data_IF_639661338836
#
_entry.id   IF_639661338836
#
_cell.length_a   1.000
_cell.length_b   1.000
_cell.length_c   1.000
_cell.angle_alpha   90.00
_cell.angle_beta   90.00
_cell.angle_gamma   90.00
#
_symmetry.space_group_name_H-M   'P 1'
#
loop_
_entity.id
_entity.type
_entity.pdbx_description
1 polymer ?
#
# COMPACT_ATOMS: atom_id res chain seq x y z
N UNK A 1 16.73 -22.78 34.50
CA UNK A 1 16.61 -23.38 33.21
C UNK A 1 16.39 -22.39 32.54
N UNK A 2 16.81 -21.52 31.52
CA UNK A 2 16.52 -20.60 30.61
C UNK A 2 16.19 -21.47 29.21
N UNK A 3 15.01 -21.15 28.73
CA UNK A 3 14.91 -21.69 27.95
C UNK A 3 15.70 -20.83 26.18
N UNK A 4 16.30 -21.45 25.35
CA UNK A 4 17.03 -20.90 24.94
C UNK A 4 15.77 -19.64 23.67
N UNK A 5 16.39 -18.89 23.43
CA UNK A 5 15.46 -17.90 22.55
C UNK A 5 15.16 -18.43 21.38
N UNK A 6 14.00 -18.51 20.87
CA UNK A 6 13.61 -19.55 20.10
C UNK A 6 14.44 -18.54 18.38
N UNK A 7 15.34 -19.60 17.90
CA UNK A 7 16.19 -18.96 17.12
C UNK A 7 15.72 -19.40 15.81
N UNK A 8 14.20 -20.52 16.03
CA UNK A 8 13.35 -21.12 14.86
C UNK A 8 12.01 -20.57 14.87
N UNK A 9 11.76 -18.88 14.57
CA UNK A 9 10.88 -18.43 14.11
C UNK A 9 10.99 -19.15 12.56
N UNK A 10 9.18 -19.38 11.75
CA UNK A 10 9.30 -19.62 10.99
C UNK A 10 9.74 -18.72 9.78
N UNK A 11 11.01 -19.13 9.21
CA UNK A 11 11.34 -18.26 8.29
C UNK A 11 10.79 -18.36 6.72
N UNK A 12 10.66 -17.24 6.21
CA UNK A 12 9.82 -17.27 5.01
C UNK A 12 11.08 -17.13 4.10
N UNK A 13 10.87 -18.12 3.22
CA UNK A 13 12.14 -18.13 1.99
C UNK A 13 11.46 -18.47 0.41
N UNK A 14 9.91 -18.36 0.51
CA UNK A 14 9.45 -18.61 -0.84
C UNK A 14 7.97 -17.65 -0.94
N UNK A 15 7.68 -17.30 -2.51
CA UNK A 15 6.68 -16.25 -2.36
C UNK A 15 5.08 -17.28 -1.57
N UNK A 16 5.27 -18.92 -1.75
CA UNK A 16 4.19 -19.56 -1.20
C UNK A 16 4.46 -19.35 0.54
N UNK A 17 5.67 -19.01 1.01
CA UNK A 17 5.50 -19.11 2.72
C UNK A 17 5.19 -18.02 2.95
N UNK A 18 5.17 -16.68 2.15
CA UNK A 18 4.62 -15.55 2.39
C UNK A 18 3.20 -15.32 1.97
N UNK A 19 2.56 -16.51 0.77
CA UNK A 19 1.06 -17.01 1.09
C UNK A 19 0.64 -17.41 2.26
N UNK A 20 1.18 -18.07 2.42
CA UNK A 20 0.50 -19.06 4.00
C UNK A 20 0.82 -18.36 5.21
N UNK A 21 1.79 -17.89 5.44
CA UNK A 21 2.27 -17.05 6.23
C UNK A 21 0.77 -15.79 6.78
N UNK A 22 0.28 -15.05 5.70
CA UNK A 22 -1.04 -14.12 5.55
C UNK A 22 -0.58 -12.74 5.50
N UNK A 23 0.75 -12.83 5.86
CA UNK A 23 1.56 -11.21 5.63
C UNK A 23 0.57 -10.67 4.88
N UNK A 24 0.24 -9.06 5.19
CA UNK A 24 -0.07 -8.50 4.39
C UNK A 24 -1.28 -8.28 3.67
N UNK A 25 -2.84 -9.52 4.58
CA UNK A 25 -4.07 -9.37 4.43
C UNK A 25 -4.85 -8.86 5.42
N UNK A 26 -6.14 -8.79 5.22
CA UNK A 26 -6.57 -8.62 3.78
C UNK A 26 -6.61 -7.15 3.29
N UNK A 27 -6.80 -7.20 1.81
CA UNK A 27 -6.90 -5.89 0.88
C UNK A 27 -6.95 -5.14 1.88
N UNK A 28 -6.54 -3.97 1.31
CA UNK A 28 -5.46 -3.70 0.48
C UNK A 28 -4.07 -4.22 -0.04
N UNK A 29 -3.60 -4.76 0.95
CA UNK A 29 -2.66 -5.63 0.98
C UNK A 29 -0.79 -4.61 1.08
N UNK A 30 -1.34 -4.11 2.15
CA UNK A 30 -0.35 -3.00 2.69
C UNK A 30 1.18 -3.50 2.55
N UNK A 31 0.98 -4.07 3.31
CA UNK A 31 2.37 -5.33 3.60
C UNK A 31 3.24 -5.64 2.76
N UNK A 32 2.47 -6.46 1.84
CA UNK A 32 3.17 -6.43 1.11
C UNK A 32 3.26 -6.19 -0.20
N UNK A 33 2.92 -4.47 -0.47
CA UNK A 33 3.06 -3.41 -1.66
C UNK A 33 4.47 -2.90 -0.66
N UNK A 34 4.47 -2.99 0.55
CA UNK A 34 5.72 -2.24 1.26
C UNK A 34 6.67 -3.39 0.83
N UNK A 35 6.57 -4.94 1.18
CA UNK A 35 7.47 -5.43 1.06
C UNK A 35 8.36 -5.52 -0.24
N UNK A 36 7.51 -5.44 -1.18
CA UNK A 36 7.70 -5.14 -2.62
C UNK A 36 8.80 -3.79 -3.02
N UNK A 37 8.32 -3.11 -2.13
CA UNK A 37 8.76 -1.50 -2.50
C UNK A 37 10.09 -1.96 -1.34
N UNK A 38 10.15 -2.35 -0.62
CA UNK A 38 11.74 -2.15 -0.29
C UNK A 38 12.39 -3.44 -0.65
N UNK A 39 12.28 -4.41 -1.29
CA UNK A 39 13.02 -5.43 -1.77
C UNK A 39 13.51 -4.78 -2.89
N UNK A 40 13.26 -3.91 -3.64
CA UNK A 40 13.00 -3.32 -5.08
C UNK A 40 14.14 -1.93 -5.03
N UNK A 41 13.44 -1.15 -4.53
CA UNK A 41 14.07 0.14 -4.05
C UNK A 41 14.89 0.53 -2.79
N UNK A 42 14.21 -0.12 -1.69
CA UNK A 42 15.28 0.54 -0.42
C UNK A 42 16.48 -0.63 0.24
N UNK A 43 16.95 -1.60 -0.57
CA UNK A 43 18.07 -2.05 -0.49
C UNK A 43 18.32 -2.71 -2.00
N UNK A 44 19.91 -3.27 -1.58
CA UNK A 44 20.37 -3.63 -3.08
C UNK A 44 21.33 -4.68 -2.14
N UNK A 45 21.83 -5.86 -3.26
CA UNK A 45 22.68 -6.99 -2.80
C UNK A 45 24.21 -6.11 -3.24
N UNK A 46 25.53 -6.43 -2.64
CA UNK A 46 26.88 -6.05 -2.88
C UNK A 46 27.26 -7.63 -3.73
N UNK A 47 28.55 -7.49 -4.11
CA UNK A 47 29.06 -8.87 -4.59
C UNK A 47 29.45 -9.61 -4.22
N UNK A 48 29.47 -9.49 -2.39
CA UNK A 48 29.70 -10.43 -1.76
C UNK A 48 28.48 -10.92 -1.29
N UNK A 49 27.17 -10.62 -1.94
CA UNK A 49 25.91 -11.31 -1.40
C UNK A 49 25.34 -10.43 -0.24
N UNK A 50 25.83 -9.52 0.56
CA UNK A 50 25.27 -8.84 1.13
C UNK A 50 24.39 -7.76 1.14
N UNK A 51 23.01 -7.66 1.90
CA UNK A 51 22.32 -6.96 1.37
C UNK A 51 22.78 -5.77 2.17
N UNK A 52 22.74 -4.21 1.43
CA UNK A 52 22.74 -3.16 1.68
C UNK A 52 21.49 -1.89 2.25
N UNK A 53 20.88 -1.37 3.02
CA UNK A 53 20.22 -0.28 2.51
C UNK A 53 20.56 0.68 2.37
N UNK A 54 19.62 1.15 0.94
CA UNK A 54 19.65 2.69 0.20
C UNK A 54 18.89 3.52 0.77
N UNK A 55 17.92 3.46 1.52
CA UNK A 55 17.39 4.84 2.22
C UNK A 55 18.28 4.83 3.46
N UNK A 56 18.21 6.08 3.81
CA UNK A 56 18.07 6.12 5.92
C UNK A 56 17.29 6.01 7.05
N UNK A 57 17.05 5.07 7.28
CA UNK A 57 16.28 4.87 8.38
C UNK A 57 16.78 5.50 9.80
N UNK A 58 17.55 6.15 9.83
CA UNK A 58 18.70 7.11 10.90
C UNK A 58 17.93 8.41 10.62
N UNK A 59 17.62 8.69 9.66
CA UNK A 59 16.54 10.32 8.98
C UNK A 59 15.35 10.07 9.40
N UNK A 60 14.96 8.98 9.26
CA UNK A 60 13.20 8.60 8.67
C UNK A 60 12.61 8.63 7.61
N UNK A 61 13.63 8.57 6.63
CA UNK A 61 13.34 8.15 5.09
C UNK A 61 12.10 7.29 5.14
N UNK A 62 11.06 7.48 3.80
CA UNK A 62 9.80 6.79 4.25
C UNK A 62 9.32 6.06 4.95
N UNK A 63 9.54 7.00 6.41
CA UNK A 63 8.55 6.56 7.82
C UNK A 63 9.01 6.07 8.83
N UNK A 64 10.41 5.32 8.19
CA UNK A 64 11.44 4.55 9.02
C UNK A 64 11.31 5.42 10.66
N UNK A 65 11.55 4.34 11.69
CA UNK A 65 11.69 4.65 12.92
C UNK A 65 12.98 4.09 13.59
N UNK A 66 13.10 4.20 15.06
CA UNK A 66 13.58 3.00 15.92
C UNK A 66 12.84 1.96 16.43
N UNK A 67 13.40 0.80 16.17
CA UNK A 67 11.86 -0.29 16.83
C UNK A 67 12.76 -0.49 18.20
N UNK A 68 11.86 -0.50 19.58
CA UNK A 68 12.77 -0.53 20.95
C UNK A 68 12.96 -1.99 21.20
N UNK A 69 11.90 -3.07 20.43
CA UNK A 69 12.09 -4.81 20.73
C UNK A 69 11.12 -4.96 22.20
N UNK A 70 10.33 -3.87 23.21
CA UNK A 70 9.89 -3.89 24.57
C UNK A 70 8.97 -5.17 24.45
N UNK A 71 8.37 -5.85 23.18
CA UNK A 71 7.56 -6.62 23.68
C UNK A 71 8.09 -8.28 23.30
N UNK A 72 9.75 -8.20 23.32
CA UNK A 72 10.54 -8.88 23.20
C UNK A 72 10.46 -10.18 21.75
N UNK A 73 9.63 -9.63 20.67
CA UNK A 73 9.26 -10.43 19.26
C UNK A 73 10.66 -10.75 18.44
N UNK A 74 11.99 -9.72 18.71
CA UNK A 74 12.82 -10.26 18.16
C UNK A 74 14.18 -10.32 19.09
N UNK A 75 14.97 -11.18 18.44
CA UNK A 75 16.83 -11.14 19.54
C UNK A 75 16.77 -10.20 20.07
N UNK A 76 17.17 -9.86 20.97
CA UNK A 76 18.26 -9.19 22.05
C UNK A 76 19.40 -8.97 21.27
N UNK A 77 19.30 -7.11 21.29
CA UNK A 77 20.94 -6.99 20.47
C UNK A 77 21.45 -6.65 21.72
N UNK A 78 23.07 -7.08 21.37
CA UNK A 78 24.51 -7.27 21.96
C UNK A 78 24.06 -5.74 22.66
N UNK A 79 24.62 -5.54 24.01
CA UNK A 79 25.09 -4.26 24.54
C UNK A 79 25.83 -3.60 23.92
N UNK A 80 26.66 -3.98 23.00
CA UNK A 80 28.16 -2.71 22.34
C UNK A 80 27.68 -1.64 21.32
N UNK A 81 25.72 -1.66 21.30
CA UNK A 81 25.25 -1.14 20.54
C UNK A 81 25.71 -0.77 18.81
N UNK A 82 25.80 -1.81 18.31
CA UNK A 82 26.88 -1.93 17.19
C UNK A 82 25.94 -2.19 16.23
N UNK A 83 24.42 -2.45 16.50
CA UNK A 83 23.24 -2.74 15.55
C UNK A 83 21.79 -2.41 16.26
N UNK A 84 21.27 -1.76 15.62
CA UNK A 84 19.82 -1.42 15.86
C UNK A 84 18.63 -1.95 15.20
N UNK A 85 17.52 -1.75 15.64
CA UNK A 85 16.09 -2.53 15.06
C UNK A 85 15.21 -1.23 14.27
N UNK A 86 15.31 -1.19 13.32
CA UNK A 86 14.41 0.25 12.42
C UNK A 86 13.37 -0.69 12.23
N UNK A 87 11.74 0.60 12.21
CA UNK A 87 10.51 -0.28 11.62
C UNK A 87 10.47 0.71 10.58
N UNK A 88 9.41 0.24 9.45
CA UNK A 88 8.76 1.13 8.72
C UNK A 88 7.46 0.21 8.61
N UNK A 89 6.43 1.16 7.84
CA UNK A 89 4.84 0.39 7.28
C UNK A 89 3.94 1.56 8.21
N UNK A 90 4.24 2.10 9.17
CA UNK A 90 3.20 3.13 9.07
C UNK A 90 3.01 4.23 8.23
N UNK A 91 1.33 3.94 7.83
CA UNK A 91 1.08 4.83 6.70
C UNK A 91 0.15 6.26 7.08
N UNK A 92 0.22 6.74 8.74
CA UNK A 92 -0.45 7.57 8.97
C UNK A 92 1.02 8.80 9.41
N UNK A 93 0.66 9.85 7.87
CA UNK A 93 1.45 10.90 7.84
C UNK A 93 1.39 12.20 9.09
N UNK A 94 0.60 12.28 9.81
CA UNK A 94 0.20 12.71 10.62
C UNK A 94 1.33 12.56 12.24
N UNK A 95 1.25 11.51 12.13
CA UNK A 95 2.26 10.86 13.05
C UNK A 95 3.98 10.62 12.18
N UNK A 96 3.94 10.34 11.21
CA UNK A 96 5.06 9.63 10.54
C UNK A 96 4.94 10.54 9.65
N UNK A 97 5.44 12.06 9.34
CA UNK A 97 5.29 12.47 7.69
C UNK A 97 5.77 11.88 7.21
N UNK A 98 7.04 11.54 6.60
CA UNK A 98 7.93 11.04 5.70
C UNK A 98 7.24 9.86 4.85
N UNK A 99 6.29 9.75 5.77
CA UNK A 99 5.50 7.93 5.73
C UNK A 99 5.13 8.63 3.64
N UNK A 100 4.59 10.15 3.57
CA UNK A 100 4.21 10.02 2.40
C UNK A 100 4.97 10.19 1.02
N UNK A 101 6.65 9.76 1.61
CA UNK A 101 7.23 9.32 0.20
C UNK A 101 7.51 8.07 0.18
N UNK A 102 6.70 7.32 0.79
CA UNK A 102 6.46 5.65 -0.12
C UNK A 102 5.67 5.93 -0.98
N UNK A 103 5.72 5.17 -2.04
CA UNK A 103 4.79 4.80 -3.64
C UNK A 103 3.61 5.11 -2.93
N UNK A 104 2.85 5.99 -4.22
CA UNK A 104 1.36 5.45 -4.03
C UNK A 104 1.44 4.13 -4.05
N UNK A 105 1.60 3.22 -4.64
CA UNK A 105 1.28 2.11 -5.17
C UNK A 105 1.05 1.19 -3.42
N UNK A 106 1.71 1.60 -2.47
CA UNK A 106 2.32 1.19 -1.05
C UNK A 106 0.93 1.87 -0.55
N UNK A 107 1.11 3.51 -0.22
CA UNK A 107 -0.09 4.15 0.53
C UNK A 107 -1.67 3.79 -0.10
N UNK A 108 -1.99 3.14 -1.86
CA UNK A 108 -3.23 3.42 -2.06
C UNK A 108 -3.91 2.45 -1.14
N UNK A 109 -5.27 3.07 -0.92
CA UNK A 109 -6.56 1.85 -0.19
C UNK A 109 -6.48 2.12 1.27
N UNK A 110 -5.35 3.31 2.08
CA UNK A 110 -5.58 3.91 3.22
C UNK A 110 -6.38 4.63 3.50
N UNK A 111 -6.80 4.61 5.13
CA UNK A 111 -8.04 5.82 5.16
C UNK A 111 -9.76 5.42 4.18
N UNK A 112 -9.29 4.72 3.03
CA UNK A 112 -10.55 4.05 1.88
C UNK A 112 -11.92 3.34 2.79
N UNK A 113 -10.81 2.12 3.52
CA UNK A 113 -11.90 0.72 3.61
C UNK A 113 -12.36 1.02 5.17
N UNK A 114 -13.39 -0.13 5.27
CA UNK A 114 -14.09 -0.37 6.66
C UNK A 114 -12.84 -1.20 7.08
N UNK A 115 -12.71 -0.55 8.56
CA UNK A 115 -11.27 -0.78 9.00
C UNK A 115 -10.40 -0.60 8.71
N UNK A 116 -9.42 1.16 9.10
CA UNK A 116 -8.60 1.60 8.56
C UNK A 116 -7.21 1.33 9.88
N UNK A 117 -7.81 0.46 11.27
CA UNK A 117 -6.95 -0.05 11.99
C UNK A 117 -6.27 -1.27 11.33
N UNK A 118 -6.84 -1.86 10.32
CA UNK A 118 -6.31 -3.36 9.89
C UNK A 118 -5.65 -3.08 8.46
N UNK A 119 -5.78 -1.74 7.93
CA UNK A 119 -5.20 -1.32 7.06
C UNK A 119 -3.68 -0.37 6.65
N UNK A 120 -3.29 -0.62 8.46
CA UNK A 120 -2.37 -0.04 8.85
C UNK A 120 -1.73 -0.84 10.35
N UNK A 121 -1.85 -2.24 9.91
CA UNK A 121 -0.88 -2.95 11.13
C UNK A 121 0.41 -3.59 10.41
N UNK A 122 0.70 -3.30 9.49
CA UNK A 122 1.58 -4.27 8.93
C UNK A 122 3.04 -3.52 8.59
N UNK A 123 4.17 -4.52 9.33
CA UNK A 123 5.28 -3.64 9.80
C UNK A 123 6.50 -4.30 8.40
N UNK A 124 7.36 -3.74 8.20
CA UNK A 124 8.92 -4.38 8.06
C UNK A 124 9.67 -3.96 9.25
N UNK A 125 10.35 -4.47 9.73
CA UNK A 125 11.89 -4.15 10.83
C UNK A 125 13.27 -4.81 10.43
N UNK A 126 13.57 -4.09 9.95
CA UNK A 126 15.62 -4.41 9.45
C UNK A 126 16.54 -4.18 11.18
N UNK A 127 17.24 -5.15 11.08
CA UNK A 127 18.50 -5.21 11.79
C UNK A 127 19.58 -4.49 11.05
N UNK A 128 20.11 -3.09 11.65
CA UNK A 128 21.24 -2.91 10.83
C UNK A 128 22.33 -2.75 11.38
N UNK A 129 23.39 -3.10 10.78
CA UNK A 129 24.41 -2.87 11.35
C UNK A 129 24.88 -1.74 10.40
N UNK A 130 25.70 -0.77 10.44
CA UNK A 130 25.90 0.70 9.57
C UNK A 130 24.80 0.63 8.38
N UNK A 131 25.46 0.11 7.60
CA UNK A 131 24.63 0.00 6.79
C UNK A 131 24.21 -1.72 5.98
N UNK A 132 24.84 -2.39 6.64
CA UNK A 132 24.73 -4.05 6.28
C UNK A 132 22.78 -4.43 7.10
N UNK A 133 21.96 -4.84 6.40
CA UNK A 133 20.76 -5.45 7.10
C UNK A 133 21.10 -6.57 7.35
N UNK A 134 21.58 -6.64 8.45
CA UNK A 134 21.96 -8.29 9.23
C UNK A 134 20.37 -8.61 9.50
N UNK A 135 19.19 -8.34 9.46
CA UNK A 135 17.76 -9.16 9.20
C UNK A 135 16.79 -8.24 8.88
N UNK A 136 16.02 -9.15 8.03
CA UNK A 136 14.46 -8.50 7.85
C UNK A 136 13.78 -9.60 8.47
N UNK A 137 12.55 -8.48 9.04
CA UNK A 137 11.29 -9.13 9.37
C UNK A 137 9.72 -8.73 8.99
N UNK A 138 8.81 -9.41 8.75
CA UNK A 138 7.77 -9.07 8.92
C UNK A 138 6.82 -9.16 9.75
N UNK A 139 5.67 -8.11 9.81
CA UNK A 139 5.05 -8.08 11.26
C UNK A 139 4.07 -7.32 11.24
N UNK A 140 2.88 -7.75 11.80
CA UNK A 140 1.79 -6.91 12.09
C UNK A 140 1.55 -6.56 13.43
N UNK A 141 0.53 -5.20 13.53
CA UNK A 141 0.05 -4.81 14.57
C UNK A 141 -1.35 -6.14 15.49
N UNK A 142 -1.44 -6.62 16.62
CA UNK A 142 -2.82 -7.26 17.16
C UNK A 142 -4.20 -6.53 16.71
N UNK A 143 -4.69 -7.36 16.08
CA UNK A 143 -6.31 -6.71 16.13
C UNK A 143 -6.79 -6.09 17.39
N UNK A 144 -6.73 -7.05 18.74
CA UNK A 144 -7.05 -6.72 20.13
C UNK A 144 -6.25 -6.17 20.83
N UNK A 145 -4.83 -6.10 20.81
CA UNK A 145 -3.93 -5.34 20.66
C UNK A 145 -4.35 -4.05 21.71
N UNK A 146 -3.94 -3.66 22.83
CA UNK A 146 -3.62 -2.44 22.94
C UNK A 146 -2.93 -1.52 21.95
N UNK A 147 -2.27 -0.10 22.68
CA UNK A 147 -2.36 0.80 21.14
C UNK A 147 -0.76 0.64 20.40
N UNK A 148 -1.10 0.16 19.11
CA UNK A 148 0.68 -1.01 18.77
C UNK A 148 1.51 -1.83 19.17
N UNK A 149 0.07 -3.33 19.95
CA UNK A 149 1.10 -4.44 20.45
C UNK A 149 1.27 -5.09 19.03
N UNK A 150 2.35 -5.51 18.85
CA UNK A 150 3.00 -7.01 17.98
C UNK A 150 2.69 -8.16 18.18
N UNK A 151 2.64 -8.64 17.01
CA UNK A 151 1.75 -10.37 16.90
C UNK A 151 3.17 -10.68 16.90
N UNK A 152 3.92 -11.28 17.78
CA UNK A 152 4.82 -12.54 17.88
C UNK A 152 4.30 -13.40 17.23
N UNK A 153 3.51 -14.41 16.93
CA UNK A 153 2.90 -15.38 15.84
C UNK A 153 2.64 -15.09 14.34
N UNK A 154 2.54 -13.53 14.54
CA UNK A 154 2.57 -12.89 12.91
C UNK A 154 4.18 -12.43 12.33
N UNK A 155 5.18 -12.73 13.23
CA UNK A 155 6.64 -12.14 13.71
C UNK A 155 7.78 -13.17 12.37
N UNK A 156 7.82 -12.85 11.20
CA UNK A 156 8.51 -13.99 10.41
C UNK A 156 9.76 -12.95 9.94
N UNK A 157 10.43 -14.08 10.06
CA UNK A 157 12.19 -13.79 9.76
C UNK A 157 12.04 -13.82 8.24
N UNK A 158 12.38 -12.90 7.24
CA UNK A 158 12.47 -13.05 5.99
C UNK A 158 13.69 -13.69 5.48
N UNK A 159 13.58 -14.89 4.82
CA UNK A 159 15.45 -14.86 3.94
C UNK A 159 15.70 -14.11 2.84
N UNK A 160 17.15 -13.47 2.91
CA UNK A 160 17.76 -13.01 1.89
C UNK A 160 17.41 -13.19 0.38
N UNK A 161 17.02 -14.59 0.07
CA UNK A 161 16.74 -14.90 -1.37
C UNK A 161 15.74 -15.01 -0.99
N UNK A 162 14.45 -14.64 -0.60
CA UNK A 162 13.30 -14.15 -1.26
C UNK A 162 13.15 -12.84 -0.83
N UNK A 163 13.95 -11.84 -0.80
CA UNK A 163 14.32 -10.71 -0.99
C UNK A 163 14.44 -10.35 -2.57
N UNK A 164 15.94 -11.49 -2.91
CA UNK A 164 16.45 -11.41 -4.32
C UNK A 164 14.74 -11.92 -5.39
N UNK A 165 14.16 -13.28 -5.19
CA UNK A 165 13.14 -13.27 -5.64
C UNK A 165 12.43 -12.00 -5.57
N UNK A 166 11.85 -11.20 -4.96
CA UNK A 166 10.89 -10.14 -5.17
C UNK A 166 11.47 -8.90 -5.87
N UNK A 167 12.78 -9.02 -6.04
CA UNK A 167 13.72 -8.13 -6.54
C UNK A 167 13.85 -7.96 -8.08
N UNK A 168 13.24 -9.60 -8.70
CA UNK A 168 13.71 -9.50 -10.51
C UNK A 168 12.68 -9.27 -10.68
N UNK A 169 13.52 -8.30 -12.13
CA UNK A 169 13.10 -7.07 -12.31
C UNK A 169 11.96 -7.57 -13.65
N UNK A 170 11.52 -9.21 -13.65
CA UNK A 170 10.74 -9.53 -14.51
C UNK A 170 9.31 -9.83 -13.15
N UNK A 171 9.55 -9.80 -12.06
CA UNK A 171 8.40 -10.02 -11.56
C UNK A 171 7.57 -8.72 -10.91
N UNK A 172 6.80 -8.54 -11.75
CA UNK A 172 5.86 -7.57 -11.53
C UNK A 172 4.86 -7.34 -9.80
N UNK A 173 4.59 -6.03 -9.58
CA UNK A 173 3.85 -5.99 -8.36
C UNK A 173 2.62 -6.95 -8.99
N UNK A 174 1.91 -6.46 -9.53
CA UNK A 174 0.52 -7.29 -9.54
C UNK A 174 0.51 -8.84 -9.68
N UNK A 175 1.50 -9.37 -10.75
CA UNK A 175 1.94 -10.96 -10.39
C UNK A 175 2.56 -11.08 -9.30
N UNK A 176 3.28 -10.65 -8.40
CA UNK A 176 3.77 -11.03 -6.53
C UNK A 176 2.73 -10.79 -5.73
N UNK A 177 1.62 -9.40 -6.49
CA UNK A 177 0.37 -9.41 -5.54
C UNK A 177 -0.92 -11.03 -5.90
N UNK A 178 -0.90 -10.98 -6.98
CA UNK A 178 -2.03 -12.36 -7.23
C UNK A 178 -1.13 -13.54 -6.71
N UNK A 179 0.42 -13.89 -6.99
CA UNK A 179 1.01 -15.48 -6.22
C UNK A 179 1.14 -15.38 -4.61
N UNK A 180 0.42 -14.17 -4.02
CA UNK A 180 0.42 -14.22 -2.96
C UNK A 180 -0.98 -14.01 -2.49
N UNK A 181 -1.50 -14.38 -3.22
CA UNK A 181 -2.97 -14.84 -3.07
C UNK A 181 -4.11 -13.87 -3.12
N UNK A 182 -3.45 -12.51 -4.15
CA UNK A 182 -4.98 -11.32 -4.70
C UNK A 182 -5.26 -12.10 -6.11
N UNK A 183 -6.84 -12.70 -5.89
CA UNK A 183 -7.56 -12.81 -6.30
C UNK A 183 -7.97 -11.99 -7.69
N UNK A 184 -8.15 -10.53 -7.20
CA UNK A 184 -8.80 -8.94 -7.52
C UNK A 184 -8.34 -8.94 -9.21
N UNK A 185 -6.86 -9.11 -9.09
CA UNK A 185 -6.06 -9.32 -10.46
C UNK A 185 -6.54 -10.57 -11.91
N UNK A 186 -6.79 -11.63 -10.83
CA UNK A 186 -7.80 -12.68 -11.91
C UNK A 186 -8.67 -12.73 -12.63
N UNK A 187 -9.47 -11.86 -11.91
CA UNK A 187 -11.07 -11.42 -12.11
C UNK A 187 -10.78 -10.32 -13.41
N UNK A 188 -10.10 -9.29 -13.20
CA UNK A 188 -9.80 -8.25 -14.14
C UNK A 188 -9.19 -8.72 -15.15
N UNK A 189 -7.90 -9.43 -15.34
CA UNK A 189 -7.17 -10.43 -16.19
C UNK A 189 -7.87 -10.93 -17.00
N UNK A 190 -8.68 -12.01 -16.06
CA UNK A 190 -10.09 -13.04 -17.08
C UNK A 190 -10.99 -12.14 -17.45
N UNK A 191 -11.64 -11.35 -16.96
CA UNK A 191 -12.67 -10.39 -17.78
C UNK A 191 -11.54 -9.77 -19.44
N UNK A 192 -9.83 -8.61 -18.99
CA UNK A 192 -9.68 -8.49 -20.20
C UNK A 192 -9.24 -9.21 -21.03
N UNK A 193 -8.66 -10.45 -20.89
CA UNK A 193 -8.44 -12.21 -21.84
C UNK A 193 -9.82 -12.53 -22.64
N UNK A 194 -11.42 -12.66 -21.77
CA UNK A 194 -12.86 -12.24 -22.59
C UNK A 194 -12.76 -11.47 -23.04
N UNK A 195 -12.49 -9.91 -22.36
CA UNK A 195 -12.81 -9.18 -24.10
C UNK A 195 -11.81 -8.85 -24.80
N UNK A 196 -10.42 -9.28 -25.29
CA UNK A 196 -9.88 -9.55 -26.01
C UNK A 196 -9.40 -10.38 -26.91
N UNK A 197 -10.46 -11.89 -26.30
CA UNK A 197 -11.03 -12.80 -26.89
C UNK A 197 -12.40 -12.67 -27.80
N UNK A 198 -12.81 -11.58 -27.69
CA UNK A 198 -14.35 -10.64 -28.41
C UNK A 198 -14.38 -9.99 -29.40
N UNK A 199 -13.01 -9.00 -29.42
CA UNK A 199 -12.86 -7.78 -30.26
C UNK A 199 -11.76 -8.58 -31.39
N UNK A 200 -11.32 -10.14 -31.68
CA UNK A 200 -10.54 -10.72 -32.57
C UNK A 200 -11.82 -11.05 -33.76
N UNK A 201 -12.76 -10.64 -33.75
CA UNK A 201 -14.26 -11.00 -34.90
C UNK A 201 -15.03 -9.36 -34.89
N UNK A 202 -14.26 -8.65 -35.66
CA UNK A 202 -15.25 -7.79 -36.53
C UNK A 202 -14.20 -7.37 -37.54
N UNK A 203 -14.10 -7.66 -39.01
CA UNK A 203 -13.50 -7.07 -39.76
C UNK A 203 -14.67 -6.33 -40.35
N UNK A 204 -14.70 -4.98 -40.16
CA UNK A 204 -15.43 -3.98 -41.45
C UNK A 204 -14.56 -3.30 -42.35
N UNK A 205 -14.26 -3.99 -43.68
CA UNK A 205 -13.40 -3.21 -44.50
C UNK A 205 -14.63 -1.88 -45.02
N UNK A 206 -14.45 -0.97 -45.72
CA UNK A 206 -14.97 0.48 -46.96
C UNK A 206 -16.11 0.84 -46.17
N UNK A 207 -15.83 2.46 -46.80
CA UNK A 207 -15.59 3.34 -47.87
C UNK A 207 -15.45 4.90 -47.16
N UNK A 208 -14.82 5.43 -47.17
CA UNK A 208 -14.75 7.22 -46.54
C UNK A 208 -13.85 7.83 -47.32
N UNK A 209 -14.30 8.40 -48.89
CA UNK A 209 -13.64 9.32 -49.56
C UNK A 209 -13.54 10.50 -48.88
N UNK A 210 -12.16 10.69 -48.21
CA UNK A 210 -12.34 12.40 -47.86
C UNK A 210 -12.66 13.64 -48.75
N UNK A 211 -13.28 14.56 -48.64
CA UNK A 211 -13.25 15.80 -49.20
C UNK A 211 -12.22 16.25 -49.16
N UNK A 212 -11.74 17.06 -50.28
CA UNK A 212 -10.20 18.00 -50.03
C UNK A 212 -9.68 19.31 -49.00
N UNK A 213 -8.58 19.71 -49.10
CA UNK A 213 -8.53 20.87 -47.80
C UNK A 213 -9.11 21.61 -48.63
N UNK A 214 -9.64 22.97 -48.11
CA UNK A 214 -10.02 24.41 -47.88
C UNK A 214 -8.79 24.96 -46.80
N UNK A 215 -7.85 25.71 -47.63
CA UNK A 215 -6.74 26.55 -46.18
C UNK A 215 -7.73 27.76 -45.95
N UNK A 216 -6.84 27.64 -44.70
CA UNK A 216 -6.86 28.95 -43.65
C UNK A 216 -6.54 29.08 -42.28
N UNK A 217 -5.37 29.00 -42.27
CA UNK A 217 -4.50 29.86 -41.42
C UNK A 217 -4.94 30.52 -39.97
N UNK A 218 -4.19 30.25 -38.72
CA UNK A 218 -4.19 31.35 -37.71
C UNK A 218 -4.43 30.97 -36.73
N UNK A 219 -3.38 31.40 -35.61
CA UNK A 219 -3.85 31.14 -33.86
C UNK A 219 -4.02 32.03 -33.10
N UNK A 220 -4.52 31.00 -31.87
CA UNK A 220 -4.69 31.99 -30.85
C UNK A 220 -4.42 30.94 -29.54
N UNK A 221 -3.56 31.27 -28.67
CA UNK A 221 -3.20 30.58 -27.34
C UNK A 221 -4.44 31.56 -26.09
N UNK A 222 -4.44 30.83 -25.11
CA UNK A 222 -5.34 31.26 -23.65
C UNK A 222 -5.06 29.81 -23.16
N UNK A 223 -3.83 29.91 -22.24
CA UNK A 223 -3.42 30.24 -21.13
C UNK A 223 -4.55 30.92 -19.86
N UNK A 224 -4.94 30.15 -19.16
CA UNK A 224 -5.37 30.36 -17.59
C UNK A 224 -4.51 29.62 -16.32
N UNK A 225 -3.06 30.71 -16.16
CA UNK A 225 -3.15 30.12 -15.04
C UNK A 225 -3.58 31.52 -14.14
N UNK A 226 -4.23 30.79 -12.63
CA UNK A 226 -4.87 31.16 -11.55
C UNK A 226 -3.60 31.06 -10.45
N UNK A 227 -2.77 31.83 -9.89
CA UNK A 227 -2.63 31.42 -8.24
C UNK A 227 -2.32 32.81 -7.72
N UNK A 228 -3.09 33.07 -6.62
CA UNK A 228 -3.08 34.35 -5.50
C UNK A 228 -4.17 33.85 -4.60
N UNK A 229 -4.40 33.47 -2.84
CA UNK A 229 -2.84 33.77 -2.49
C UNK A 229 -3.65 34.09 -1.16
N UNK A 230 -2.56 34.20 0.05
CA UNK A 230 -2.78 34.50 1.61
C UNK A 230 -3.78 33.32 2.37
N UNK A 231 -3.00 32.43 3.08
CA UNK A 231 -2.87 32.99 4.71
C UNK A 231 -4.03 33.21 5.41
N UNK A 232 -4.28 31.80 6.61
CA UNK A 232 -4.66 32.19 7.74
C UNK A 232 -4.92 31.46 8.19
N UNK A 233 -4.25 31.21 9.23
CA UNK A 233 -4.26 30.29 10.31
C UNK A 233 -5.36 30.44 11.63
N UNK A 234 -5.99 28.77 11.48
CA UNK A 234 -7.30 28.70 12.28
C UNK A 234 -6.90 27.03 12.75
N UNK A 235 -6.39 26.80 13.98
CA UNK A 235 -6.69 26.19 15.12
C UNK A 235 -8.27 25.39 14.57
N UNK A 236 -7.94 24.62 13.89
CA UNK A 236 -9.61 23.60 13.70
C UNK A 236 -9.46 22.33 14.98
N UNK A 237 -10.61 22.45 16.04
CA UNK A 237 -10.89 21.72 16.59
C UNK A 237 -12.10 20.65 15.89
N UNK A 238 -11.59 19.99 15.78
CA UNK A 238 -12.82 18.36 14.76
C UNK A 238 -14.05 18.49 15.56
N UNK A 239 -15.00 19.18 15.26
CA UNK A 239 -16.42 18.95 15.64
C UNK A 239 -17.27 18.29 15.10
N UNK A 240 -18.42 17.27 16.05
CA UNK A 240 -18.93 15.90 15.34
C UNK A 240 -20.14 16.55 14.75
N UNK A 241 -19.66 17.62 13.91
CA UNK A 241 -21.12 18.26 13.04
C UNK A 241 -21.25 17.78 11.90
N UNK A 242 -19.89 17.30 11.38
CA UNK A 242 -19.99 16.79 9.58
C UNK A 242 -20.87 15.09 9.37
N UNK A 243 -20.91 14.77 10.31
CA UNK A 243 -21.97 13.25 10.49
C UNK A 243 -23.80 13.16 10.11
N UNK A 244 -23.52 14.55 10.80
CA UNK A 244 -25.70 14.55 10.68
C UNK A 244 -25.69 15.09 9.22
N UNK A 245 -24.88 15.93 8.54
CA UNK A 245 -25.27 16.82 7.12
C UNK A 245 -24.95 15.43 6.19
N UNK A 246 -24.08 14.88 6.35
CA UNK A 246 -23.90 13.28 5.40
C UNK A 246 -24.76 12.72 5.09
N UNK A 247 -25.96 12.32 6.67
CA UNK A 247 -26.92 11.51 6.26
C UNK A 247 -27.78 12.16 6.03
N UNK A 248 -28.21 13.42 6.62
CA UNK A 248 -29.53 14.35 5.69
C UNK A 248 -29.66 14.58 4.34
N UNK A 249 -28.38 14.30 3.60
CA UNK A 249 -28.40 14.31 2.34
C UNK A 249 -29.09 13.37 1.63
N UNK A 250 -28.30 11.97 2.44
CA UNK A 250 -28.75 10.73 1.55
C UNK A 250 -30.58 10.37 1.88
N UNK A 251 -30.72 10.98 3.36
CA UNK A 251 -32.20 10.35 3.53
C UNK A 251 -33.15 11.67 2.61
N UNK A 252 -32.90 12.83 2.17
CA UNK A 252 -33.42 13.51 1.68
C UNK A 252 -33.67 13.05 -0.26
N UNK A 253 -32.76 12.52 -0.68
CA UNK A 253 -32.51 12.15 -2.28
C UNK A 253 -33.59 10.65 -2.26
N UNK A 254 -33.25 9.64 -1.41
CA UNK A 254 -33.86 8.74 -1.11
C UNK A 254 -35.52 8.93 -1.04
N UNK A 255 -36.18 10.15 0.23
CA UNK A 255 -37.24 10.63 0.09
C UNK A 255 -38.09 11.10 -1.75
N UNK A 256 -37.10 11.80 -1.87
CA UNK A 256 -36.89 12.35 -3.93
C UNK A 256 -37.51 11.49 -4.70
N UNK A 257 -36.60 10.45 -4.63
CA UNK A 257 -36.95 8.98 -5.82
C UNK A 257 -38.27 7.92 -4.85
N UNK A 258 -37.85 8.21 -3.71
CA UNK A 258 -39.97 7.45 -3.46
C UNK A 258 -40.96 7.97 -4.01
N UNK A 259 -40.77 9.98 -3.66
CA UNK A 259 -42.08 10.97 -4.14
C UNK A 259 -42.14 10.23 -6.17
N UNK A 260 -41.31 10.14 -6.20
CA UNK A 260 -41.25 10.72 -7.86
C UNK A 260 -41.69 9.38 -8.55
N UNK A 261 -41.49 8.16 -7.86
CA UNK A 261 -42.00 6.84 -8.04
C UNK A 261 -43.74 6.44 -7.93
N UNK A 262 -43.90 7.69 -6.27
CA UNK A 262 -45.24 7.33 -6.28
C UNK A 262 -45.90 8.38 -7.14
N UNK A 263 -45.53 9.57 -7.54
CA UNK A 263 -46.23 10.32 -8.73
C UNK A 263 -46.26 9.40 -10.05
N UNK A 264 -45.06 8.53 -10.35
CA UNK A 264 -45.46 7.68 -11.64
C UNK A 264 -46.23 6.66 -11.73
N UNK A 265 -46.53 6.02 -10.05
CA UNK A 265 -47.37 5.10 -10.32
C UNK A 265 -48.58 5.38 -10.70
N UNK A 266 -49.20 6.37 -9.77
CA UNK A 266 -50.25 7.53 -9.37
C UNK A 266 -50.81 7.87 -11.01
N UNK A 267 -49.92 8.00 -12.11
CA UNK A 267 -50.49 8.66 -13.05
C UNK A 267 -50.26 10.48 -13.43
N UNK A 268 -49.38 10.80 -11.97
CA UNK A 268 -48.96 12.27 -11.81
C UNK A 268 -48.60 12.64 -12.29
N UNK A 269 -47.17 12.07 -13.42
CA UNK A 269 -46.13 12.28 -13.87
C UNK A 269 -46.32 12.02 -15.08
#
# INVERSE_FOLDING_TARGET
MVRSVREEGSQLSTIQDLKDSGFGRPPPRHGLKLLFWFANECVVFNHHGKMLVQCHPEREDFGFHYFGNFEEILPVLSRDRRESYFEVGNLNTETYSKAEDLPDYVRQGYGLSLGYRQCNKDRIIIRLKQRDVTATYVTEHKEDGGRGKFDSERTHLVNPNLIRIIRDPELELATFLYQTGDMGLSLRERLFGAFKQNSAVIPWEYDYEPPQPSERSGPDRLIWDLEKDQTASQTGRCSRSCKVFSAFVVILVVLLVITLIVLVLLGKL
#
